data_IF_989562981123
#
_entry.id   IF_989562981123
#
_cell.length_a   1.000
_cell.length_b   1.000
_cell.length_c   1.000
_cell.angle_alpha   90.00
_cell.angle_beta   90.00
_cell.angle_gamma   90.00
#
_symmetry.space_group_name_H-M   'P 1'
#
loop_
_entity.id
_entity.type
_entity.pdbx_description
1 polymer ?
#
# COMPACT_ATOMS: atom_id res chain seq x y z
N UNK A 1 -35.78 -38.37 3.47
CA UNK A 1 -34.69 -37.28 3.17
C UNK A 1 -33.50 -38.12 3.17
N UNK A 2 -32.98 -36.87 1.71
CA UNK A 2 -32.37 -37.18 0.78
C UNK A 2 -30.92 -36.46 1.24
N UNK A 3 -30.38 -37.16 1.96
CA UNK A 3 -29.13 -36.52 2.85
C UNK A 3 -28.07 -36.57 1.80
N UNK A 4 -27.52 -35.15 1.06
CA UNK A 4 -26.59 -34.64 0.12
C UNK A 4 -25.13 -35.63 0.73
N UNK A 5 -24.86 -36.55 -0.20
CA UNK A 5 -23.53 -37.07 0.20
C UNK A 5 -22.68 -36.00 -0.77
N UNK A 6 -21.89 -35.57 0.20
CA UNK A 6 -20.77 -34.48 -0.17
C UNK A 6 -19.49 -35.62 -0.67
N UNK A 7 -19.16 -35.11 -2.18
CA UNK A 7 -18.14 -35.67 -2.47
C UNK A 7 -17.07 -35.41 -1.59
N UNK A 8 -16.59 -37.23 -0.97
CA UNK A 8 -15.32 -36.91 0.20
C UNK A 8 -14.09 -37.89 -0.71
N UNK A 9 -13.49 -36.78 -1.02
CA UNK A 9 -12.49 -37.60 -2.07
C UNK A 9 -11.40 -38.31 -1.08
N UNK A 10 -10.99 -39.08 -1.45
CA UNK A 10 -9.51 -39.86 0.01
C UNK A 10 -8.33 -38.69 -0.56
N UNK A 11 -7.98 -38.35 1.00
CA UNK A 11 -7.09 -37.39 0.56
C UNK A 11 -5.82 -38.09 0.42
N UNK A 12 -5.64 -39.63 1.19
CA UNK A 12 -4.30 -40.18 0.66
C UNK A 12 -4.15 -40.52 -0.86
N UNK A 13 -5.26 -40.94 -1.62
CA UNK A 13 -4.68 -41.15 -2.98
C UNK A 13 -5.08 -40.19 -3.62
N UNK A 14 -5.46 -39.06 -3.61
CA UNK A 14 -5.24 -37.53 -3.84
C UNK A 14 -3.60 -37.03 -4.10
N UNK A 15 -3.04 -37.84 -2.36
CA UNK A 15 -1.82 -37.08 -2.51
C UNK A 15 -0.49 -38.14 -3.48
N UNK A 16 -1.53 -39.31 -3.58
CA UNK A 16 -0.08 -40.63 -4.12
C UNK A 16 -0.57 -40.70 -5.43
N UNK A 17 -1.63 -40.72 -5.98
CA UNK A 17 -2.27 -40.95 -7.50
C UNK A 17 -2.09 -39.26 -8.36
N UNK A 18 -2.71 -37.93 -7.48
CA UNK A 18 -2.65 -37.09 -8.47
C UNK A 18 -0.93 -36.27 -8.29
N UNK A 19 -0.96 -35.04 -8.40
CA UNK A 19 -0.08 -33.95 -8.55
C UNK A 19 -0.44 -32.40 -8.76
N UNK A 20 0.29 -31.37 -7.97
CA UNK A 20 0.09 -30.35 -8.17
C UNK A 20 1.26 -29.97 -8.37
N UNK A 21 2.22 -29.15 -9.74
CA UNK A 21 3.11 -28.77 -9.84
C UNK A 21 3.64 -27.29 -9.78
N UNK A 22 4.26 -26.72 -9.37
CA UNK A 22 4.09 -25.32 -9.13
C UNK A 22 5.37 -25.14 -9.82
N UNK A 23 6.16 -24.38 -10.61
CA UNK A 23 7.32 -23.92 -11.14
C UNK A 23 7.21 -22.07 -11.63
N UNK A 24 7.94 -21.84 -10.15
CA UNK A 24 8.53 -20.24 -10.25
C UNK A 24 9.59 -19.99 -10.49
N UNK A 25 9.46 -18.19 -11.08
CA UNK A 25 10.84 -17.80 -12.43
C UNK A 25 10.95 -16.79 -12.03
N UNK A 26 11.52 -16.29 -10.85
CA UNK A 26 11.88 -14.78 -10.18
C UNK A 26 13.49 -14.24 -11.06
N UNK A 27 12.77 -13.14 -11.29
CA UNK A 27 14.40 -12.48 -12.21
C UNK A 27 14.11 -10.69 -11.68
N UNK A 28 15.51 -10.36 -11.09
CA UNK A 28 15.44 -9.03 -10.67
C UNK A 28 16.77 -8.32 -11.37
N UNK A 29 16.25 -7.33 -11.93
CA UNK A 29 17.74 -6.40 -11.99
C UNK A 29 17.75 -5.18 -11.72
N UNK A 30 18.79 -4.42 -11.48
CA UNK A 30 18.90 -3.67 -10.68
C UNK A 30 20.27 -2.58 -11.24
N UNK A 31 20.02 -1.43 -12.13
CA UNK A 31 21.14 -0.69 -12.71
C UNK A 31 20.92 0.63 -11.39
N UNK A 32 22.31 1.01 -11.02
CA UNK A 32 22.20 2.43 -10.12
C UNK A 32 23.53 3.62 -10.70
N UNK A 33 22.90 4.31 -10.92
CA UNK A 33 23.85 5.78 -11.10
C UNK A 33 24.50 6.42 -10.02
N UNK A 34 25.41 6.91 -9.82
CA UNK A 34 25.73 8.00 -8.73
C UNK A 34 26.65 8.82 -9.48
N UNK A 35 26.37 10.14 -9.34
CA UNK A 35 27.56 11.33 -9.41
C UNK A 35 27.25 12.41 -8.97
N UNK A 36 28.67 12.76 -8.53
CA UNK A 36 28.95 14.00 -7.94
C UNK A 36 29.44 15.22 -8.36
N UNK A 37 28.42 15.96 -8.20
CA UNK A 37 28.69 17.29 -8.88
C UNK A 37 29.36 18.14 -8.54
N UNK A 38 30.72 18.91 -9.26
CA UNK A 38 31.50 19.80 -7.78
C UNK A 38 30.88 20.93 -7.32
N UNK A 39 29.69 21.24 -7.51
CA UNK A 39 29.05 22.16 -6.82
C UNK A 39 28.12 21.77 -5.56
N UNK A 40 28.34 20.87 -4.86
CA UNK A 40 27.90 20.70 -3.58
C UNK A 40 26.26 19.70 -4.25
N UNK A 41 26.31 19.21 -5.12
CA UNK A 41 25.38 18.56 -5.79
C UNK A 41 25.57 17.10 -5.92
N UNK A 42 24.70 16.49 -5.89
CA UNK A 42 24.69 14.47 -6.00
C UNK A 42 23.25 14.31 -6.67
N UNK A 43 23.65 13.69 -7.95
CA UNK A 43 22.85 12.57 -8.59
C UNK A 43 22.60 11.33 -8.06
N UNK A 44 21.63 10.70 -7.60
CA UNK A 44 21.65 8.83 -7.75
C UNK A 44 20.78 8.63 -8.35
N UNK A 45 20.19 7.76 -9.23
CA UNK A 45 19.50 6.95 -10.31
C UNK A 45 19.49 5.70 -10.10
N UNK A 46 18.43 5.00 -9.83
CA UNK A 46 18.30 3.62 -9.91
C UNK A 46 16.94 3.50 -10.91
N UNK A 47 17.12 2.03 -11.81
CA UNK A 47 15.78 1.46 -12.24
C UNK A 47 16.04 0.09 -12.20
N UNK A 48 14.82 -0.62 -11.62
CA UNK A 48 14.99 -2.13 -11.23
C UNK A 48 13.79 -2.49 -12.19
N UNK A 49 14.03 -3.89 -12.50
CA UNK A 49 13.03 -4.20 -13.46
C UNK A 49 12.74 -6.14 -12.67
N UNK A 50 11.73 -6.18 -12.60
CA UNK A 50 10.89 -7.02 -11.84
C UNK A 50 10.22 -7.86 -12.79
N UNK A 51 10.63 -9.32 -12.97
CA UNK A 51 10.30 -10.23 -14.14
C UNK A 51 9.70 -11.67 -12.96
N UNK A 52 8.27 -12.14 -12.46
CA UNK A 52 8.21 -13.24 -12.45
C UNK A 52 7.12 -14.18 -13.18
N UNK A 53 7.62 -15.34 -13.60
CA UNK A 53 6.75 -16.37 -14.36
C UNK A 53 6.06 -17.38 -12.69
N UNK A 54 5.18 -18.10 -12.98
CA UNK A 54 4.75 -19.12 -12.40
C UNK A 54 3.83 -19.94 -13.21
N UNK A 55 4.18 -20.76 -13.26
CA UNK A 55 3.06 -22.11 -14.43
C UNK A 55 2.91 -23.12 -13.06
N UNK A 56 1.50 -23.43 -13.48
CA UNK A 56 1.00 -24.48 -11.83
C UNK A 56 0.38 -25.51 -12.99
N UNK A 57 0.80 -26.92 -12.66
CA UNK A 57 0.32 -27.67 -13.89
C UNK A 57 -0.32 -28.65 -12.64
N UNK A 58 -1.60 -28.82 -12.34
CA UNK A 58 -2.31 -29.95 -11.45
C UNK A 58 -3.35 -31.06 -12.34
N UNK A 59 -2.84 -32.10 -11.96
CA UNK A 59 -4.09 -33.27 -12.29
C UNK A 59 -4.11 -34.06 -11.14
N UNK A 60 -5.23 -34.25 -11.58
CA UNK A 60 -5.72 -34.92 -9.67
C UNK A 60 -7.26 -36.50 -11.21
N UNK A 61 -6.51 -37.85 -11.46
CA UNK A 61 -6.72 -38.62 -11.72
C UNK A 61 -8.10 -39.44 -11.28
N UNK A 62 -8.85 -39.89 -12.14
CA UNK A 62 -10.44 -40.70 -11.97
C UNK A 62 -10.31 -41.39 -10.66
N UNK A 63 -9.12 -42.29 -10.53
CA UNK A 63 -8.77 -43.11 -9.01
C UNK A 63 -8.44 -42.57 -7.92
N UNK A 64 -8.20 -41.09 -7.80
CA UNK A 64 -7.70 -40.55 -6.49
C UNK A 64 -9.25 -40.36 -6.02
N UNK A 65 -10.36 -39.72 -7.32
CA UNK A 65 -11.50 -39.04 -6.43
C UNK A 65 -12.67 -40.02 -6.50
N UNK A 66 -12.66 -41.66 -7.33
CA UNK A 66 -13.74 -42.49 -7.39
C UNK A 66 -15.10 -42.22 -7.94
N UNK A 67 -14.56 -40.67 -8.32
CA UNK A 67 -16.37 -40.06 -9.13
C UNK A 67 -16.57 -40.97 -10.35
N UNK A 68 -17.70 -41.30 -10.75
CA UNK A 68 -17.53 -41.66 -12.24
C UNK A 68 -17.41 -40.67 -13.39
N UNK A 69 -16.71 -41.40 -14.62
CA UNK A 69 -16.41 -40.87 -15.67
C UNK A 69 -16.87 -39.54 -16.49
N UNK A 70 -18.14 -39.92 -16.03
CA UNK A 70 -18.31 -38.16 -16.73
C UNK A 70 -18.84 -37.19 -15.77
N UNK A 71 -18.37 -37.55 -14.60
CA UNK A 71 -17.84 -36.38 -13.78
C UNK A 71 -17.29 -35.09 -13.80
N UNK A 72 -17.07 -34.23 -13.45
CA UNK A 72 -16.38 -32.30 -13.88
C UNK A 72 -14.44 -33.11 -12.92
N UNK A 73 -14.40 -33.89 -12.15
CA UNK A 73 -13.92 -34.48 -11.24
C UNK A 73 -12.92 -35.81 -11.78
N UNK A 74 -13.60 -36.25 -12.92
CA UNK A 74 -12.65 -37.50 -13.56
C UNK A 74 -11.49 -36.94 -14.38
N UNK A 75 -10.57 -37.34 -13.77
CA UNK A 75 -9.29 -36.83 -14.84
C UNK A 75 -9.10 -35.74 -14.93
N UNK A 76 -9.16 -34.85 -14.22
CA UNK A 76 -9.49 -33.18 -14.10
C UNK A 76 -8.13 -32.60 -14.14
N UNK A 77 -7.35 -31.85 -14.97
CA UNK A 77 -6.46 -31.60 -16.09
C UNK A 77 -6.15 -29.93 -15.88
N UNK A 78 -5.23 -28.78 -15.05
CA UNK A 78 -5.66 -28.00 -14.93
C UNK A 78 -4.08 -27.33 -15.42
N UNK A 79 -3.94 -26.40 -16.09
CA UNK A 79 -2.78 -25.44 -16.68
C UNK A 79 -3.18 -24.10 -16.43
N UNK A 80 -2.50 -23.64 -15.43
CA UNK A 80 -2.58 -21.98 -15.04
C UNK A 80 -0.80 -21.65 -15.35
N UNK A 81 -1.12 -20.45 -16.09
CA UNK A 81 0.41 -19.65 -15.87
C UNK A 81 0.28 -17.95 -15.78
N UNK A 82 0.84 -17.39 -14.89
CA UNK A 82 0.87 -16.05 -13.88
C UNK A 82 2.13 -15.77 -14.25
N UNK A 83 2.23 -14.17 -14.72
CA UNK A 83 3.28 -13.44 -15.71
C UNK A 83 2.90 -11.86 -14.85
N UNK A 84 4.09 -11.52 -13.66
CA UNK A 84 3.89 -10.42 -13.43
C UNK A 84 5.14 -9.60 -13.64
N UNK A 85 5.45 -8.52 -14.20
CA UNK A 85 6.39 -7.80 -14.23
C UNK A 85 6.10 -6.15 -13.62
N UNK A 86 7.60 -5.67 -12.97
CA UNK A 86 7.24 -4.31 -12.69
C UNK A 86 8.50 -4.06 -12.88
N UNK A 87 8.54 -2.12 -13.46
CA UNK A 87 9.40 -1.51 -13.57
C UNK A 87 9.92 -0.48 -12.87
N UNK A 88 10.12 -0.17 -12.25
CA UNK A 88 10.71 0.71 -11.20
C UNK A 88 11.68 1.39 -11.51
N UNK A 89 11.46 2.97 -11.34
CA UNK A 89 12.69 3.82 -11.44
C UNK A 89 13.05 5.22 -10.02
N UNK A 90 14.14 5.43 -10.06
CA UNK A 90 14.14 6.74 -8.39
C UNK A 90 15.28 7.83 -8.93
N UNK A 91 15.14 8.43 -9.49
CA UNK A 91 15.67 9.68 -9.95
C UNK A 91 16.10 10.75 -8.75
N UNK A 92 17.14 11.12 -8.17
CA UNK A 92 17.26 11.92 -6.33
C UNK A 92 18.62 12.90 -7.02
N UNK A 93 18.16 14.14 -6.95
CA UNK A 93 19.20 15.54 -6.99
C UNK A 93 19.54 15.84 -5.69
N UNK A 94 20.21 15.93 -4.77
CA UNK A 94 20.48 16.42 -3.36
C UNK A 94 21.65 17.57 -3.85
N UNK A 95 20.76 18.48 -2.95
CA UNK A 95 22.20 19.27 -3.10
C UNK A 95 22.57 19.90 -1.65
N UNK A 96 23.43 20.04 -1.05
CA UNK A 96 23.47 20.12 0.71
C UNK A 96 24.63 21.15 0.83
N UNK A 97 24.59 22.36 1.28
CA UNK A 97 25.74 23.15 1.79
C UNK A 97 25.45 23.98 2.54
N UNK A 98 26.53 24.48 3.53
CA UNK A 98 26.84 25.00 4.44
C UNK A 98 27.18 26.62 4.15
N UNK A 99 26.64 28.19 4.23
CA UNK A 99 26.80 29.26 3.93
C UNK A 99 27.28 30.03 5.09
N UNK A 100 28.29 30.66 5.32
CA UNK A 100 28.72 31.64 6.32
C UNK A 100 28.74 30.66 7.81
N UNK A 101 28.65 29.75 7.86
CA UNK A 101 28.87 29.01 8.94
C UNK A 101 27.65 27.98 9.70
N UNK A 102 26.78 29.38 9.70
CA UNK A 102 25.09 29.62 10.35
C UNK A 102 24.46 28.89 9.39
N UNK A 103 24.25 28.87 8.38
CA UNK A 103 23.29 28.59 7.39
C UNK A 103 23.22 27.28 6.41
N UNK A 104 22.76 26.61 6.75
CA UNK A 104 22.63 25.04 6.53
C UNK A 104 21.57 24.99 5.30
N UNK A 105 21.73 24.77 4.20
CA UNK A 105 20.65 24.13 3.11
C UNK A 105 20.48 23.25 2.46
N UNK A 106 19.84 21.98 2.51
CA UNK A 106 19.40 21.28 2.18
C UNK A 106 18.12 20.83 1.33
N UNK A 107 18.26 20.68 -0.11
CA UNK A 107 17.39 20.70 -1.13
C UNK A 107 17.46 19.29 -2.07
N UNK A 108 16.14 18.83 -1.56
CA UNK A 108 16.41 17.20 -2.49
C UNK A 108 15.23 17.31 -3.54
N UNK A 109 15.02 17.11 -4.77
CA UNK A 109 14.30 16.84 -5.62
C UNK A 109 14.42 15.10 -5.98
N UNK A 110 12.86 14.59 -5.83
CA UNK A 110 13.20 12.92 -6.36
C UNK A 110 11.92 13.05 -7.40
N UNK A 111 12.19 12.17 -8.59
CA UNK A 111 11.44 11.69 -9.75
C UNK A 111 11.39 10.44 -9.26
N UNK A 112 10.07 9.61 -9.46
CA UNK A 112 9.48 8.09 -8.98
C UNK A 112 8.89 7.78 -10.25
N UNK A 113 8.87 6.72 -10.87
CA UNK A 113 8.08 5.41 -11.72
C UNK A 113 8.01 4.20 -11.29
N UNK A 114 6.64 4.12 -11.55
CA UNK A 114 6.20 2.73 -11.06
C UNK A 114 5.35 2.24 -12.07
N UNK A 115 5.78 1.18 -12.63
CA UNK A 115 4.85 0.23 -13.30
C UNK A 115 4.85 -0.82 -12.85
N UNK A 116 3.42 -1.66 -12.80
CA UNK A 116 3.25 -3.52 -12.75
C UNK A 116 2.17 -3.85 -13.57
N UNK A 117 2.13 -4.68 -14.00
CA UNK A 117 1.47 -5.32 -15.09
C UNK A 117 1.27 -7.10 -14.73
N UNK A 118 0.11 -7.50 -14.42
CA UNK A 118 0.18 -8.88 -14.52
C UNK A 118 -0.72 -9.63 -14.66
N UNK A 119 -0.56 -10.84 -15.62
CA UNK A 119 -1.89 -11.30 -16.40
C UNK A 119 -1.59 -12.61 -15.74
N UNK A 120 -2.93 -13.45 -15.85
CA UNK A 120 -2.74 -15.28 -15.45
C UNK A 120 -4.25 -15.36 -16.15
N UNK A 121 -3.52 -16.64 -16.73
CA UNK A 121 -4.51 -17.82 -17.04
C UNK A 121 -4.45 -18.82 -16.50
N UNK A 122 -6.29 -19.73 -16.95
CA UNK A 122 -5.96 -21.26 -15.94
C UNK A 122 -7.04 -21.79 -16.89
N UNK A 123 -6.38 -22.94 -17.42
CA UNK A 123 -7.87 -23.92 -18.10
C UNK A 123 -7.59 -25.18 -17.02
N UNK A 124 -8.64 -25.37 -17.55
CA UNK A 124 -9.31 -26.69 -16.46
C UNK A 124 -10.49 -27.53 -17.71
N UNK A 125 -9.72 -28.75 -17.69
CA UNK A 125 -10.73 -29.47 -18.82
C UNK A 125 -10.72 -30.96 -17.91
N UNK A 126 -11.50 -31.97 -17.64
CA UNK A 126 -11.80 -33.25 -17.45
C UNK A 126 -11.99 -34.43 -18.56
N UNK A 127 -12.38 -35.66 -17.92
CA UNK A 127 -12.65 -36.76 -18.88
C UNK A 127 -11.94 -36.87 -19.61
N UNK A 128 -10.22 -36.79 -18.88
CA UNK A 128 -9.27 -36.94 -20.19
C UNK A 128 -9.13 -38.93 -20.36
N UNK A 129 -9.00 -39.26 -21.41
CA UNK A 129 -9.46 -40.37 -21.59
C UNK A 129 -8.15 -41.60 -20.68
N UNK A 130 -6.86 -41.70 -20.40
CA UNK A 130 -6.01 -42.11 -19.48
C UNK A 130 -5.92 -41.32 -18.25
N UNK A 131 -5.80 -41.60 -17.33
CA UNK A 131 -5.05 -41.14 -15.89
C UNK A 131 -3.87 -41.03 -16.19
N UNK A 132 -2.81 -41.56 -16.89
CA UNK A 132 -1.50 -40.79 -17.37
C UNK A 132 -1.39 -39.80 -18.46
N UNK A 133 -2.65 -39.36 -19.23
CA UNK A 133 -2.37 -37.94 -19.47
C UNK A 133 -3.21 -37.07 -19.03
N UNK A 134 -2.22 -36.11 -18.50
CA UNK A 134 -2.11 -35.15 -17.79
C UNK A 134 -2.55 -33.60 -18.21
N UNK A 135 -2.14 -34.06 -19.78
CA UNK A 135 -2.61 -32.28 -20.62
C UNK A 135 -3.98 -31.74 -20.77
N UNK A 136 -4.31 -30.86 -20.22
CA UNK A 136 -5.60 -30.29 -20.73
C UNK A 136 -5.99 -30.19 -22.05
N UNK A 137 -5.17 -30.29 -23.19
CA UNK A 137 -5.77 -30.06 -23.88
C UNK A 137 -6.53 -31.85 -24.97
N UNK A 138 -6.54 -32.66 -23.83
CA UNK A 138 -7.23 -34.08 -24.63
C UNK A 138 -8.50 -33.96 -23.63
N UNK A 139 -8.38 -33.19 -22.67
CA UNK A 139 -9.83 -33.69 -21.67
C UNK A 139 -10.87 -33.42 -22.75
N UNK A 140 -12.28 -34.21 -22.72
CA UNK A 140 -13.59 -34.47 -23.30
C UNK A 140 -14.43 -33.44 -23.13
N UNK A 141 -13.91 -32.54 -21.91
CA UNK A 141 -15.29 -31.15 -21.39
C UNK A 141 -13.99 -30.32 -20.54
N UNK A 142 -14.65 -28.85 -21.46
CA UNK A 142 -14.22 -27.72 -20.57
C UNK A 142 -14.43 -27.52 -18.75
N UNK A 143 -13.91 -27.64 -17.86
CA UNK A 143 -14.17 -27.52 -16.31
C UNK A 143 -14.27 -26.39 -15.95
N UNK A 144 -13.20 -25.43 -16.58
CA UNK A 144 -13.07 -23.88 -16.75
C UNK A 144 -12.14 -23.16 -17.52
N UNK A 145 -12.30 -22.23 -17.88
CA UNK A 145 -11.57 -21.56 -18.33
C UNK A 145 -11.32 -19.88 -17.70
N UNK A 146 -10.34 -19.08 -17.48
CA UNK A 146 -10.41 -17.51 -16.77
C UNK A 146 -9.09 -16.97 -17.32
N UNK A 147 -9.42 -15.82 -17.31
CA UNK A 147 -8.21 -14.85 -17.73
C UNK A 147 -8.18 -13.52 -17.17
N UNK A 148 -6.97 -13.04 -16.32
CA UNK A 148 -7.09 -11.78 -15.59
C UNK A 148 -6.06 -10.64 -16.69
N UNK A 149 -6.48 -9.22 -15.88
CA UNK A 149 -5.15 -8.67 -16.60
C UNK A 149 -5.24 -7.36 -15.74
N UNK A 150 -3.88 -7.08 -15.24
CA UNK A 150 -4.12 -6.10 -14.25
C UNK A 150 -2.99 -5.39 -14.30
N UNK A 151 -3.07 -3.67 -14.67
CA UNK A 151 -2.10 -2.73 -14.51
C UNK A 151 -2.20 -1.83 -13.88
N UNK A 152 -1.25 -1.29 -13.18
CA UNK A 152 -1.03 -0.05 -12.74
C UNK A 152 0.10 0.72 -12.69
N UNK A 153 0.19 1.78 -12.85
CA UNK A 153 1.01 3.20 -13.01
C UNK A 153 1.30 4.39 -11.89
N UNK A 154 2.18 4.60 -11.71
CA UNK A 154 2.47 5.60 -10.47
C UNK A 154 3.84 6.54 -10.98
N UNK A 155 3.69 8.02 -11.02
CA UNK A 155 4.83 8.57 -10.93
C UNK A 155 4.67 9.76 -10.06
N UNK A 156 5.58 10.13 -9.36
CA UNK A 156 5.69 10.72 -8.06
C UNK A 156 6.86 11.76 -8.04
N UNK A 157 6.63 13.28 -7.98
CA UNK A 157 7.44 14.32 -7.86
C UNK A 157 7.58 14.56 -6.68
N UNK A 158 8.70 14.50 -5.99
CA UNK A 158 9.23 15.12 -4.63
C UNK A 158 9.86 16.47 -4.38
N UNK A 159 10.02 17.39 -4.37
CA UNK A 159 10.45 18.34 -3.84
C UNK A 159 10.68 18.72 -2.49
N UNK A 160 11.80 18.75 -1.75
CA UNK A 160 11.75 18.79 -0.35
C UNK A 160 13.32 20.39 -0.03
N UNK A 161 12.88 21.16 0.62
CA UNK A 161 14.08 22.11 1.26
C UNK A 161 14.07 21.97 2.91
N UNK A 162 15.02 21.99 3.38
CA UNK A 162 15.31 21.84 5.00
C UNK A 162 16.61 23.20 5.17
N UNK A 163 15.76 23.89 5.67
CA UNK A 163 17.27 25.10 6.01
C UNK A 163 16.79 25.15 7.62
N UNK A 164 17.99 24.74 8.11
CA UNK A 164 19.14 25.50 9.65
C UNK A 164 19.41 26.38 9.67
N UNK A 165 19.17 27.18 10.67
CA UNK A 165 20.36 28.24 11.12
C UNK A 165 20.69 27.77 12.31
N UNK A 166 21.96 28.69 12.00
CA UNK A 166 22.96 27.96 13.53
C UNK A 166 22.64 26.97 14.30
N UNK A 167 21.50 25.58 14.13
CA UNK A 167 21.34 24.60 14.51
C UNK A 167 20.26 25.16 15.23
N UNK A 168 19.79 26.09 15.85
CA UNK A 168 18.50 26.67 16.48
C UNK A 168 17.41 26.89 15.95
N UNK A 169 17.24 27.15 14.68
CA UNK A 169 15.92 27.18 13.42
C UNK A 169 16.00 25.89 12.53
N UNK A 170 15.20 25.33 12.33
CA UNK A 170 15.08 24.40 11.34
C UNK A 170 14.12 24.28 10.88
N UNK A 171 13.74 24.82 9.62
CA UNK A 171 12.31 24.77 8.67
C UNK A 171 12.70 23.72 7.66
N UNK A 172 11.54 23.36 7.52
CA UNK A 172 11.24 22.02 6.48
C UNK A 172 9.99 22.20 5.43
N UNK A 173 10.05 22.29 4.58
CA UNK A 173 9.29 22.47 3.68
C UNK A 173 9.46 21.25 2.47
N UNK A 174 7.99 20.68 2.00
CA UNK A 174 7.99 19.12 0.92
C UNK A 174 6.68 19.27 0.58
N UNK A 175 6.63 19.18 -0.85
CA UNK A 175 5.84 19.24 -1.39
C UNK A 175 5.99 17.60 -2.93
N UNK A 176 4.89 16.86 -2.66
CA UNK A 176 4.69 16.05 -3.13
C UNK A 176 3.64 16.08 -4.09
N UNK A 177 3.91 15.57 -5.63
CA UNK A 177 2.89 15.75 -6.70
C UNK A 177 2.70 14.51 -7.36
N UNK A 178 2.01 13.41 -6.84
CA UNK A 178 1.46 11.78 -7.76
C UNK A 178 0.30 12.08 -8.24
N UNK A 179 1.22 11.11 -9.26
CA UNK A 179 -0.24 10.60 -10.48
C UNK A 179 -0.32 8.88 -10.24
N UNK A 180 -1.77 8.30 -10.28
CA UNK A 180 -1.85 7.23 -9.93
C UNK A 180 -3.07 6.60 -11.20
N UNK A 181 -2.72 5.90 -11.90
CA UNK A 181 -3.84 5.34 -12.72
C UNK A 181 -4.83 4.31 -12.20
N UNK A 182 -5.11 4.27 -11.00
CA UNK A 182 -5.92 3.61 -10.46
C UNK A 182 -6.82 4.73 -9.62
N UNK A 183 -6.83 5.97 -9.97
CA UNK A 183 -7.43 7.27 -9.88
C UNK A 183 -8.53 7.37 -11.07
N UNK A 184 -9.92 7.87 -10.79
CA UNK A 184 -10.54 8.64 -11.74
C UNK A 184 -9.87 9.07 -12.60
N UNK A 185 -10.39 9.63 -14.03
CA UNK A 185 -9.85 10.04 -15.11
C UNK A 185 -9.15 11.05 -14.80
N UNK A 186 -10.33 11.86 -13.91
CA UNK A 186 -10.37 13.43 -13.91
C UNK A 186 -9.38 13.88 -12.47
N UNK A 187 -9.29 12.79 -11.59
CA UNK A 187 -8.49 13.26 -10.44
C UNK A 187 -7.18 12.20 -10.38
N UNK A 188 -6.41 11.65 -11.47
CA UNK A 188 -5.12 11.24 -11.35
C UNK A 188 -4.14 11.81 -10.66
N UNK A 189 -4.09 12.90 -10.60
CA UNK A 189 -3.31 13.56 -9.73
C UNK A 189 -3.73 14.55 -8.49
N UNK A 190 -2.61 14.14 -7.73
CA UNK A 190 -2.77 15.40 -6.86
C UNK A 190 -1.34 15.98 -6.15
N UNK A 191 -1.50 16.93 -5.18
CA UNK A 191 -0.62 17.52 -4.91
C UNK A 191 -0.84 17.81 -3.42
N UNK A 192 0.11 17.51 -2.42
CA UNK A 192 0.68 16.72 -0.71
C UNK A 192 1.88 17.60 -0.52
N UNK A 193 1.14 19.19 0.13
CA UNK A 193 2.17 19.98 0.71
C UNK A 193 2.43 19.59 2.40
N UNK A 194 3.49 19.64 2.73
CA UNK A 194 3.74 19.67 4.15
C UNK A 194 5.03 20.84 4.81
N UNK A 195 5.00 21.39 5.67
CA UNK A 195 5.93 22.15 6.49
C UNK A 195 5.95 21.96 7.80
N UNK A 196 7.05 21.79 8.09
CA UNK A 196 7.67 21.75 9.62
C UNK A 196 8.23 22.71 9.87
N UNK A 197 8.34 23.21 11.46
CA UNK A 197 9.49 23.93 12.24
C UNK A 197 9.88 23.28 13.27
N UNK A 198 11.17 23.37 13.59
CA UNK A 198 11.65 23.38 15.24
C UNK A 198 12.75 23.93 15.72
N UNK A 199 12.67 24.48 16.89
CA UNK A 199 12.92 25.20 17.42
C UNK A 199 14.43 25.11 19.10
N UNK A 200 15.15 24.67 18.97
CA UNK A 200 16.23 24.41 19.95
C UNK A 200 16.47 25.28 20.92
N UNK A 201 15.75 25.61 21.84
CA UNK A 201 15.37 26.60 22.58
C UNK A 201 16.88 26.38 23.64
N UNK A 202 17.85 25.29 23.35
CA UNK A 202 18.71 25.10 24.48
C UNK A 202 19.86 26.18 24.02
N UNK A 203 19.81 26.20 22.47
CA UNK A 203 20.71 26.92 21.87
C UNK A 203 20.84 28.43 21.54
N UNK A 204 19.97 28.83 22.48
CA UNK A 204 19.31 30.36 22.57
C UNK A 204 20.69 30.89 23.36
N UNK A 205 20.85 32.29 23.12
CA UNK A 205 22.12 33.27 24.55
C UNK A 205 21.18 33.24 25.62
N UNK A 206 19.74 33.29 25.90
CA UNK A 206 18.81 32.96 27.10
C UNK A 206 19.21 31.95 27.82
N UNK A 207 19.92 30.30 27.49
CA UNK A 207 19.88 29.43 27.96
C UNK A 207 21.16 29.41 28.71
N UNK A 208 20.99 29.83 30.30
CA UNK A 208 22.64 30.13 30.93
C UNK A 208 23.05 28.46 31.11
N UNK A 209 24.21 28.44 31.52
CA UNK A 209 24.88 27.51 31.46
C UNK A 209 24.43 26.57 32.82
N UNK A 210 23.59 27.61 33.93
CA UNK A 210 22.86 26.83 35.01
C UNK A 210 21.68 26.28 34.61
N UNK A 211 21.01 26.96 33.70
CA UNK A 211 20.03 25.57 32.94
C UNK A 211 20.66 24.33 32.18
N UNK A 212 22.19 24.48 31.60
CA UNK A 212 22.14 23.64 31.29
C UNK A 212 22.51 22.25 32.06
N UNK A 213 22.64 22.50 33.08
CA UNK A 213 22.79 21.34 34.25
C UNK A 213 21.81 20.58 34.74
N UNK A 214 21.12 21.28 34.11
CA UNK A 214 19.49 20.53 34.62
C UNK A 214 18.33 20.62 33.38
N UNK A 215 18.34 20.89 32.46
CA UNK A 215 17.94 21.13 30.99
C UNK A 215 18.88 21.27 30.04
N UNK A 216 19.41 19.93 29.62
CA UNK A 216 20.73 19.87 28.49
C UNK A 216 19.91 20.04 27.00
N UNK A 217 18.80 19.63 26.58
CA UNK A 217 18.38 20.09 25.26
C UNK A 217 16.62 20.16 25.94
N UNK A 218 16.44 21.43 24.50
CA UNK A 218 14.90 21.66 25.08
C UNK A 218 14.27 22.12 23.67
N UNK A 219 13.73 21.10 22.77
CA UNK A 219 13.07 21.57 21.78
C UNK A 219 12.02 21.50 21.23
N UNK A 220 11.38 22.38 20.72
CA UNK A 220 10.10 22.59 19.99
C UNK A 220 9.88 22.69 18.73
N UNK A 221 8.93 21.41 18.58
CA UNK A 221 8.30 20.84 16.62
C UNK A 221 7.12 21.50 16.45
N UNK A 222 6.63 22.16 15.10
CA UNK A 222 5.67 22.05 15.27
C UNK A 222 5.08 21.77 13.21
N UNK A 223 4.54 20.77 12.92
CA UNK A 223 4.56 20.37 11.70
C UNK A 223 2.95 20.07 11.20
N UNK A 224 2.68 20.45 9.83
CA UNK A 224 1.45 20.95 9.24
C UNK A 224 1.66 20.02 8.05
N UNK A 225 1.24 18.73 7.71
CA UNK A 225 1.34 18.02 6.48
C UNK A 225 -0.56 17.40 5.70
N UNK A 226 -0.37 17.63 4.87
CA UNK A 226 -1.15 16.86 3.54
C UNK A 226 -0.85 15.28 2.87
N UNK A 227 -1.56 14.07 3.50
CA UNK A 227 -1.06 13.20 2.56
C UNK A 227 -2.76 12.51 1.91
N UNK A 228 -2.23 11.79 0.82
CA UNK A 228 -3.18 11.05 0.27
C UNK A 228 -3.19 9.36 -0.30
N UNK A 229 -4.68 8.95 -0.05
CA UNK A 229 -4.45 7.00 -0.25
C UNK A 229 -5.00 6.79 -1.41
N UNK A 230 -4.91 6.51 -2.11
CA UNK A 230 -5.61 5.33 -3.84
C UNK A 230 -6.11 4.68 -3.34
N UNK A 231 -7.02 4.18 -4.06
CA UNK A 231 -7.67 2.70 -4.14
C UNK A 231 -6.68 1.46 -4.27
N UNK A 232 -7.17 0.75 -3.50
CA UNK A 232 -5.78 -0.27 -3.67
C UNK A 232 -6.16 -1.48 -5.26
N UNK A 233 -6.96 -1.28 -5.70
CA UNK A 233 -7.47 -2.22 -6.90
C UNK A 233 -6.67 -1.12 -8.04
N UNK A 234 -6.17 -2.05 -8.98
CA UNK A 234 -5.32 -1.63 -10.43
C UNK A 234 -6.50 -1.31 -11.13
N UNK A 235 -7.53 -1.58 -11.52
CA UNK A 235 -8.19 -1.28 -12.60
C UNK A 235 -9.70 -0.69 -12.18
N UNK A 236 -9.78 -0.84 -10.75
CA UNK A 236 -11.15 -0.59 -10.09
C UNK A 236 -12.24 0.66 -10.12
N UNK A 237 -11.51 1.55 -10.95
CA UNK A 237 -11.89 2.78 -11.51
C UNK A 237 -12.94 2.55 -12.82
N UNK A 238 -12.23 1.44 -13.68
CA UNK A 238 -12.95 1.23 -14.86
C UNK A 238 -14.19 0.36 -15.02
N UNK A 239 -14.96 0.81 -15.97
CA UNK A 239 -16.52 -0.14 -16.48
C UNK A 239 -15.64 -1.31 -16.78
N UNK A 240 -16.66 -2.40 -16.45
CA UNK A 240 -16.64 -3.77 -16.65
C UNK A 240 -17.12 -4.51 -17.01
N UNK A 241 -17.69 -5.16 -18.14
CA UNK A 241 -18.52 -6.11 -18.67
C UNK A 241 -18.49 -7.86 -18.08
N UNK A 242 -19.62 -8.31 -18.08
CA UNK A 242 -19.92 -9.57 -17.80
C UNK A 242 -20.52 -10.77 -18.58
N UNK A 243 -20.17 -11.88 -19.04
CA UNK A 243 -20.96 -12.39 -19.71
C UNK A 243 -22.18 -12.67 -19.12
N UNK A 244 -22.94 -13.01 -19.50
CA UNK A 244 -24.69 -13.36 -19.13
C UNK A 244 -24.79 -14.91 -20.18
N UNK A 245 -23.90 -15.43 -21.06
CA UNK A 245 -24.30 -16.55 -21.52
C UNK A 245 -25.08 -15.97 -22.59
N UNK A 246 -26.25 -17.07 -22.99
CA UNK A 246 -26.72 -16.68 -24.49
C UNK A 246 -28.34 -16.56 -23.68
N UNK A 247 -28.44 -14.77 -24.56
CA UNK A 247 -29.77 -14.53 -24.78
C UNK A 247 -30.32 -14.90 -25.78
N UNK A 248 -31.29 -16.09 -26.16
CA UNK A 248 -32.41 -16.24 -27.27
C UNK A 248 -31.19 -17.67 -27.96
N UNK A 249 -30.12 -17.13 -28.48
CA UNK A 249 -28.94 -17.63 -28.78
C UNK A 249 -27.67 -17.42 -29.35
N UNK A 250 -27.39 -15.86 -29.25
CA UNK A 250 -26.90 -15.00 -29.37
C UNK A 250 -25.91 -15.09 -28.05
N UNK A 251 -24.17 -14.82 -27.93
CA UNK A 251 -23.80 -14.41 -26.59
C UNK A 251 -24.24 -12.98 -26.55
N UNK A 252 -24.17 -12.68 -24.60
CA UNK A 252 -24.90 -11.86 -23.83
C UNK A 252 -24.09 -11.35 -23.14
N UNK A 253 -23.73 -9.98 -23.18
CA UNK A 253 -22.91 -9.39 -22.28
C UNK A 253 -23.70 -8.25 -21.49
N UNK A 254 -23.48 -7.75 -20.28
CA UNK A 254 -24.14 -6.92 -19.46
C UNK A 254 -22.73 -6.06 -18.95
N UNK A 255 -23.23 -4.65 -18.47
CA UNK A 255 -22.38 -3.86 -17.52
C UNK A 255 -22.29 -4.38 -15.54
N UNK A 256 -20.76 -5.00 -15.39
CA UNK A 256 -21.05 -5.69 -14.25
C UNK A 256 -21.01 -4.43 -13.18
N UNK A 257 -19.81 -3.85 -13.56
CA UNK A 257 -19.11 -2.38 -12.58
C UNK A 257 -19.42 -0.94 -13.59
N UNK A 258 -19.40 0.09 -12.53
CA UNK A 258 -19.57 1.28 -13.19
C UNK A 258 -18.22 2.13 -13.39
N UNK A 259 -18.22 2.57 -14.31
CA UNK A 259 -16.79 3.66 -14.47
C UNK A 259 -16.87 4.58 -13.61
N UNK A 260 -15.58 4.99 -12.61
CA UNK A 260 -15.78 6.36 -11.60
C UNK A 260 -14.84 7.29 -12.43
N UNK A 261 -15.25 7.84 -13.27
CA UNK A 261 -14.31 9.16 -13.57
C UNK A 261 -13.83 10.13 -12.29
N UNK A 262 -15.33 10.20 -11.23
CA UNK A 262 -15.11 11.51 -10.14
C UNK A 262 -13.97 10.79 -9.02
N UNK A 263 -13.52 9.39 -8.92
CA UNK A 263 -12.62 8.96 -8.00
C UNK A 263 -12.00 9.69 -7.66
N UNK A 264 -12.20 10.07 -6.44
CA UNK A 264 -10.45 11.35 -6.18
C UNK A 264 -10.15 10.72 -4.63
N UNK A 265 -8.51 10.83 -4.00
CA UNK A 265 -8.07 10.78 -3.31
C UNK A 265 -8.88 10.95 -2.08
N UNK A 266 -8.07 10.04 -1.23
CA UNK A 266 -8.87 10.08 0.50
C UNK A 266 -7.96 11.22 0.43
N UNK A 267 -7.86 11.88 1.55
CA UNK A 267 -7.10 13.18 1.71
C UNK A 267 -6.76 13.37 3.13
N UNK A 268 -5.81 13.65 4.14
CA UNK A 268 -6.09 13.23 5.57
C UNK A 268 -4.53 14.42 5.39
N UNK A 269 -5.54 15.44 6.21
CA UNK A 269 -4.47 16.85 6.78
C UNK A 269 -4.36 16.47 8.27
N UNK A 270 -3.06 16.89 8.72
CA UNK A 270 -2.26 16.53 10.02
C UNK A 270 -1.70 17.73 10.86
N UNK A 271 -1.64 17.62 11.47
CA UNK A 271 -0.71 19.00 12.57
C UNK A 271 -0.94 18.12 13.54
N UNK A 272 0.99 18.59 13.97
CA UNK A 272 1.29 18.06 15.26
C UNK A 272 1.80 19.05 15.94
N UNK A 273 2.17 18.60 16.87
CA UNK A 273 3.04 19.54 18.17
C UNK A 273 3.41 18.64 19.38
N UNK A 274 5.17 19.06 19.31
CA UNK A 274 6.08 17.95 19.94
C UNK A 274 6.98 18.79 20.83
N UNK A 275 7.31 18.21 21.55
CA UNK A 275 8.56 18.99 22.84
C UNK A 275 9.36 17.82 23.04
N UNK A 276 10.63 17.96 23.10
CA UNK A 276 11.66 16.69 23.65
C UNK A 276 12.58 17.59 24.07
N UNK A 277 12.86 16.96 25.33
CA UNK A 277 13.93 17.62 26.52
C UNK A 277 14.55 16.38 27.17
N UNK A 278 15.65 17.05 27.35
CA UNK A 278 17.04 16.11 28.37
C UNK A 278 17.25 16.65 29.48
N UNK A 279 16.64 16.08 30.72
CA UNK A 279 17.05 16.37 31.47
C UNK A 279 18.86 15.72 32.28
N UNK A 280 19.32 16.02 33.06
CA UNK A 280 20.32 15.81 33.68
C UNK A 280 21.39 15.05 33.12
N UNK A 281 21.47 15.35 31.60
CA UNK A 281 22.21 13.64 30.48
C UNK A 281 21.44 12.31 30.60
N UNK A 282 20.18 12.05 31.52
CA UNK A 282 19.81 10.95 31.52
C UNK A 282 18.38 10.73 30.95
N UNK A 283 17.83 11.74 31.48
CA UNK A 283 16.24 11.67 31.12
C UNK A 283 15.66 12.43 30.03
N UNK A 284 15.65 11.41 28.97
CA UNK A 284 15.06 11.78 27.72
C UNK A 284 13.02 11.93 28.11
N UNK A 285 12.68 13.23 27.77
CA UNK A 285 11.42 13.21 27.61
C UNK A 285 9.90 13.54 26.66
N UNK A 286 9.86 13.05 25.45
CA UNK A 286 9.13 13.74 24.26
C UNK A 286 7.74 13.18 24.79
N UNK A 287 7.39 14.72 24.25
CA UNK A 287 5.31 14.98 24.03
C UNK A 287 4.94 15.29 22.77
N UNK A 288 4.32 14.84 22.88
CA UNK A 288 3.29 14.66 20.90
C UNK A 288 1.90 15.13 21.11
N UNK A 289 1.26 16.30 20.69
CA UNK A 289 -0.18 15.93 20.44
C UNK A 289 -0.10 16.34 19.27
N UNK A 290 -1.50 15.32 18.56
CA UNK A 290 -1.63 15.23 16.82
C UNK A 290 -3.29 15.68 16.65
N UNK A 291 -3.60 16.09 15.44
CA UNK A 291 -5.05 16.28 15.32
C UNK A 291 -5.16 15.79 13.65
N UNK A 292 -5.63 14.84 12.82
CA UNK A 292 -5.70 14.05 12.05
C UNK A 292 -7.42 14.16 11.35
N UNK A 293 -7.38 15.07 10.52
CA UNK A 293 -8.63 14.78 9.47
C UNK A 293 -8.56 14.43 8.31
N UNK A 294 -9.34 12.99 8.48
CA UNK A 294 -9.31 12.11 6.72
C UNK A 294 -10.64 12.78 5.87
N UNK A 295 -10.74 13.09 5.26
CA UNK A 295 -11.98 13.68 4.27
C UNK A 295 -11.62 12.90 3.01
N UNK A 296 -12.76 12.78 2.25
CA UNK A 296 -13.40 12.20 1.01
C UNK A 296 -12.95 10.17 1.04
N UNK A 297 -13.44 9.87 2.46
CA UNK A 297 -12.88 8.09 3.19
C UNK A 297 -13.25 7.18 1.67
N UNK A 298 -12.30 6.44 1.26
CA UNK A 298 -11.97 5.43 0.34
C UNK A 298 -13.01 4.39 0.52
N UNK A 299 -14.47 4.36 0.88
CA UNK A 299 -15.49 2.98 0.86
C UNK A 299 -15.44 2.38 -0.14
N UNK A 300 -15.16 0.80 -0.28
CA UNK A 300 -15.47 -0.48 -1.25
C UNK A 300 -16.76 -1.11 -0.89
N UNK A 301 -17.03 -1.46 -2.34
CA UNK A 301 -18.28 -2.31 -2.37
C UNK A 301 -19.45 -1.55 -1.80
N UNK A 302 -19.83 -0.12 -2.39
CA UNK A 302 -21.01 0.67 -2.05
C UNK A 302 -22.06 -0.02 -2.38
N UNK A 303 -23.16 -0.38 -1.58
CA UNK A 303 -24.39 -0.58 -2.20
C UNK A 303 -25.31 0.54 -2.85
N UNK A 304 -26.14 0.72 -4.02
CA UNK A 304 -26.43 1.46 -4.48
C UNK A 304 -27.94 0.60 -5.07
N UNK A 305 -28.95 2.19 -5.37
CA UNK A 305 -30.11 1.55 -5.88
C UNK A 305 -30.43 0.78 -6.98
N UNK A 306 -30.80 -0.34 -7.18
CA UNK A 306 -31.12 -1.73 -8.00
C UNK A 306 -31.50 -0.30 -9.46
N UNK A 307 -32.46 0.24 -9.47
CA UNK A 307 -32.40 1.40 -10.51
C UNK A 307 -31.44 1.73 -11.37
N UNK A 308 -30.46 1.78 -10.97
CA UNK A 308 -29.05 2.04 -11.69
C UNK A 308 -28.16 1.12 -12.65
N UNK A 309 -29.03 -0.36 -12.72
CA UNK A 309 -28.56 -1.32 -13.53
C UNK A 309 -26.80 -2.09 -12.75
N UNK A 310 -27.04 -1.37 -11.88
CA UNK A 310 -25.69 -2.33 -11.36
C UNK A 310 -25.96 -2.31 -9.87
N UNK A 311 -25.20 -3.33 -8.97
CA UNK A 311 -25.68 -4.22 -7.21
C UNK A 311 -24.81 -2.90 -7.02
N UNK A 312 -23.52 -2.40 -7.02
CA UNK A 312 -22.57 -1.82 -6.61
C UNK A 312 -21.73 -0.77 -6.61
N UNK A 313 -20.67 -0.07 -6.58
CA UNK A 313 -20.19 1.10 -6.58
C UNK A 313 -18.33 -0.18 -5.93
N UNK A 314 -17.98 -0.23 -7.22
CA UNK A 314 -16.50 -1.08 -6.33
C UNK A 314 -16.10 0.18 -5.56
N UNK A 315 -15.81 1.76 -5.53
CA UNK A 315 -15.66 2.50 -4.67
C UNK A 315 -16.48 3.81 -4.83
N UNK A 316 -16.30 4.91 -3.55
CA UNK A 316 -17.10 6.11 -3.26
C UNK A 316 -16.29 6.57 -2.30
N UNK A 317 -16.08 7.65 -2.89
CA UNK A 317 -15.53 8.67 -2.00
C UNK A 317 -16.88 9.56 -1.02
N UNK A 318 -16.45 9.12 -0.01
CA UNK A 318 -17.68 9.15 1.27
C UNK A 318 -17.70 9.46 2.65
N UNK A 319 -17.72 10.01 3.46
CA UNK A 319 -17.29 10.38 5.00
C UNK A 319 -16.27 11.41 5.41
N UNK A 320 -16.27 11.41 6.39
CA UNK A 320 -15.11 11.86 7.23
C UNK A 320 -14.55 11.64 8.34
N UNK A 321 -13.78 11.32 8.87
CA UNK A 321 -13.20 11.24 10.67
C UNK A 321 -11.88 12.03 11.15
N UNK A 322 -12.25 12.08 11.92
CA UNK A 322 -10.72 12.56 12.46
C UNK A 322 -10.07 11.65 13.61
N UNK A 323 -8.91 11.99 14.17
CA UNK A 323 -8.51 11.39 15.38
C UNK A 323 -7.15 12.21 15.89
N UNK A 324 -7.58 12.36 16.87
CA UNK A 324 -6.65 12.86 17.92
C UNK A 324 -5.81 12.26 19.05
N UNK A 325 -5.04 12.83 19.06
CA UNK A 325 -4.23 11.98 20.53
C UNK A 325 -3.04 12.79 21.06
N UNK A 326 -2.49 12.19 22.59
CA UNK A 326 -1.34 12.56 22.66
C UNK A 326 -0.04 11.52 23.35
N UNK A 327 0.58 11.91 23.19
CA UNK A 327 1.72 10.86 22.90
C UNK A 327 2.59 10.95 23.81
N UNK A 328 3.28 10.06 25.35
CA UNK A 328 4.11 11.23 25.83
C UNK A 328 5.26 9.50 26.29
N UNK A 329 6.59 9.62 26.14
CA UNK A 329 7.70 9.21 26.06
C UNK A 329 8.51 9.42 27.03
N UNK A 330 8.96 8.56 27.93
CA UNK A 330 10.43 8.65 29.09
C UNK A 330 10.98 7.72 28.50
N UNK A 331 12.67 8.15 28.71
CA UNK A 331 13.71 7.37 28.50
C UNK A 331 14.94 7.70 29.69
N UNK A 332 14.65 6.72 30.50
CA UNK A 332 15.91 7.22 31.87
C UNK A 332 17.13 6.09 32.02
N UNK A 333 18.50 6.97 32.20
CA UNK A 333 19.25 5.96 32.13
C UNK A 333 19.47 5.87 33.66
N UNK A 334 19.29 5.12 34.70
CA UNK A 334 18.88 4.47 35.89
C UNK A 334 20.43 4.61 36.29
N UNK A 335 21.51 3.52 36.11
CA UNK A 335 22.66 3.55 36.03
C UNK A 335 23.38 3.61 34.87
N UNK A 336 24.82 4.52 35.05
CA UNK A 336 25.44 4.50 33.82
C UNK A 336 26.95 4.56 34.54
N UNK A 337 27.04 3.52 35.50
CA UNK A 337 28.63 3.48 35.64
C UNK A 337 29.00 2.61 35.21
N UNK A 338 30.98 2.63 34.47
CA UNK A 338 31.79 1.22 34.61
C UNK A 338 31.05 0.70 33.36
N UNK A 339 30.85 -0.96 34.04
CA UNK A 339 30.30 -2.09 32.28
C UNK A 339 28.84 -2.04 32.98
N UNK A 340 28.74 -0.91 34.14
CA UNK A 340 26.89 -1.43 34.70
C UNK A 340 26.40 -0.30 33.61
N UNK A 341 24.74 -0.72 32.80
CA UNK A 341 23.89 0.10 32.37
C UNK A 341 22.46 -0.12 32.75
N UNK A 342 21.63 0.87 33.31
CA UNK A 342 20.25 0.18 33.65
C UNK A 342 19.54 1.38 32.79
N UNK A 343 18.46 0.97 31.87
CA UNK A 343 17.70 2.14 31.48
C UNK A 343 16.39 1.79 31.24
N UNK A 344 15.44 2.50 32.04
CA UNK A 344 14.31 2.42 32.18
C UNK A 344 13.39 3.10 30.91
N UNK A 345 12.81 2.56 29.76
CA UNK A 345 11.54 3.21 29.20
C UNK A 345 9.97 3.14 29.69
N UNK A 346 9.14 4.02 29.48
CA UNK A 346 7.44 4.45 29.44
C UNK A 346 7.31 5.13 28.68
N UNK A 347 6.30 4.61 27.87
CA UNK A 347 5.48 5.32 26.94
C UNK A 347 4.17 5.63 27.43
N UNK A 348 3.51 6.38 26.75
CA UNK A 348 2.03 6.62 27.02
C UNK A 348 1.06 7.13 26.31
N UNK A 349 -0.14 6.47 25.41
CA UNK A 349 -0.87 7.28 24.61
C UNK A 349 -2.09 7.04 24.67
N UNK A 350 -2.74 8.21 24.30
CA UNK A 350 -4.31 8.13 24.49
C UNK A 350 -4.40 8.61 22.73
N UNK A 351 -5.47 8.21 22.14
CA UNK A 351 -6.07 8.45 20.83
C UNK A 351 -7.68 8.26 20.76
N UNK A 352 -8.37 9.53 20.25
CA UNK A 352 -9.62 9.50 19.79
C UNK A 352 -10.18 9.43 18.92
N UNK A 353 -10.58 8.27 18.01
CA UNK A 353 -11.34 8.68 16.91
C UNK A 353 -12.68 8.89 16.88
N UNK A 354 -12.72 9.94 15.72
CA UNK A 354 -14.34 10.12 15.59
C UNK A 354 -14.86 10.22 14.26
N UNK A 355 -15.50 9.52 13.86
CA UNK A 355 -16.39 9.71 12.85
C UNK A 355 -17.02 11.04 12.56
N UNK A 356 -16.78 11.85 11.89
CA UNK A 356 -17.48 13.56 11.67
C UNK A 356 -18.92 13.21 10.72
N UNK A 357 -18.44 12.58 9.83
CA UNK A 357 -19.75 12.15 8.61
C UNK A 357 -19.67 10.94 8.28
N UNK A 358 -20.49 10.44 8.26
CA UNK A 358 -21.28 9.00 7.45
C UNK A 358 -21.75 9.25 6.67
N UNK A 359 -20.91 8.19 5.44
CA UNK A 359 -21.25 7.92 3.91
C UNK A 359 -22.75 8.29 4.03
N UNK A 360 -23.54 8.28 2.95
CA UNK A 360 -24.68 8.73 2.63
C UNK A 360 -25.75 7.50 2.46
N UNK A 361 -25.02 6.44 2.66
CA UNK A 361 -25.82 4.90 2.41
C UNK A 361 -25.59 4.60 4.26
N UNK A 362 -25.29 4.59 4.69
CA UNK A 362 -25.31 4.09 6.27
C UNK A 362 -26.22 5.37 6.71
N UNK A 363 -27.11 4.46 7.31
CA UNK A 363 -27.98 4.77 8.24
C UNK A 363 -27.62 4.19 9.49
N UNK A 364 -28.20 5.14 10.34
CA UNK A 364 -27.73 4.52 12.16
C UNK A 364 -28.46 3.57 12.45
N UNK A 365 -29.76 2.93 12.17
CA UNK A 365 -30.21 1.71 12.39
C UNK A 365 -29.04 0.35 12.10
N UNK A 366 -28.12 0.55 11.11
CA UNK A 366 -26.97 -0.48 11.11
C UNK A 366 -26.19 -0.81 12.35
N UNK A 367 -25.95 -0.15 13.05
CA UNK A 367 -24.78 0.16 14.15
C UNK A 367 -25.59 0.00 15.77
N UNK A 368 -26.99 -0.22 16.07
CA UNK A 368 -27.25 -0.46 17.51
C UNK A 368 -27.22 -2.21 17.86
#
# INVERSE_FOLDING_TARGET
>A
MSGSKGNHFNPVAMAELGFNKTNVRDEKMTVTMEYDFPFDLRFRGWVSLYMKTQKNNKFLPQAATGVLMNSIYANQATDATSDAYSLQSEWKLLYNKVFGEKHGLTATGVFRTYQSESTSTSNSTYGNASANLSDPVIGSAVAGANSASNERRTVTLTGQVVYNYDSRYVLNGTINYEGNSSMGRNNRFATYPSCGLAWNIDREHFWSDGFHKVVNEAKVRASLAWTGKSPSGASDYYGAFQSMGTYVTNPAIYPSRMQLDKLKWESTREWDLGFDFRFFNRLNVTLDYYDKKTTDLLSRNVEISSTTGYAKLSWMNSGSLSNKGFEARFDYDVIKRGPWSLRVNANASRNINKVEVLPANYTQEKYT
#
